data_IF_632727072980
#
_entry.id   IF_632727072980
#
_cell.length_a   1.000
_cell.length_b   1.000
_cell.length_c   1.000
_cell.angle_alpha   90.00
_cell.angle_beta   90.00
_cell.angle_gamma   90.00
#
_symmetry.space_group_name_H-M   'P 1'
#
loop_
_entity.id
_entity.type
_entity.pdbx_description
1 polymer ?
#
# COMPACT_ATOMS: atom_id res chain seq x y z
N UNK A 1 -6.31 -7.04 -13.07
CA UNK A 1 -6.92 -6.29 -12.44
C UNK A 1 -7.70 -5.43 -13.54
N UNK A 2 -8.60 -4.73 -13.36
CA UNK A 2 -9.46 -3.89 -13.83
C UNK A 2 -9.08 -2.58 -14.43
N UNK A 3 -9.14 -1.96 -15.77
CA UNK A 3 -7.95 -1.28 -15.84
C UNK A 3 -8.25 0.49 -15.48
N UNK A 4 -9.52 0.63 -15.13
CA UNK A 4 -10.38 1.65 -13.95
C UNK A 4 -9.00 1.38 -12.56
N UNK A 5 -8.86 0.40 -12.02
CA UNK A 5 -8.33 0.45 -10.69
C UNK A 5 -6.67 0.44 -10.93
N UNK A 6 -6.23 0.08 -11.98
CA UNK A 6 -4.88 -0.04 -12.82
C UNK A 6 -4.97 1.48 -12.58
N UNK A 7 -5.32 2.13 -13.07
CA UNK A 7 -5.16 4.40 -13.38
C UNK A 7 -5.26 4.72 -12.11
N UNK A 8 -6.21 4.48 -11.38
CA UNK A 8 -6.77 4.54 -10.11
C UNK A 8 -4.90 4.40 -9.06
N UNK A 9 -4.56 3.30 -9.01
CA UNK A 9 -3.78 3.25 -8.60
C UNK A 9 -1.96 3.70 -9.11
N UNK A 10 -1.90 3.60 -10.55
CA UNK A 10 -1.46 4.77 -10.76
C UNK A 10 -0.99 6.49 -10.16
N UNK A 11 -1.95 6.64 -10.11
CA UNK A 11 -2.09 7.90 -9.69
C UNK A 11 -2.16 8.51 -7.96
N UNK A 12 -2.73 6.91 -7.60
CA UNK A 12 -2.51 7.10 -6.03
C UNK A 12 -0.83 6.90 -5.83
N UNK A 13 0.03 5.95 -6.35
CA UNK A 13 1.25 6.34 -6.09
C UNK A 13 1.93 7.55 -6.38
N UNK A 14 1.47 8.02 -7.23
CA UNK A 14 2.19 9.57 -7.44
C UNK A 14 1.73 10.33 -6.38
N UNK A 15 0.54 9.87 -5.72
CA UNK A 15 0.18 11.18 -4.69
C UNK A 15 0.76 10.72 -3.18
N UNK A 16 1.38 9.28 -2.79
CA UNK A 16 2.25 8.60 -1.43
C UNK A 16 3.58 9.08 -2.04
N UNK A 17 4.40 9.14 -3.19
CA UNK A 17 5.58 9.73 -3.48
C UNK A 17 5.77 11.05 -3.07
N UNK A 18 4.31 12.12 -3.23
CA UNK A 18 4.54 13.38 -2.76
C UNK A 18 4.54 13.22 -1.29
N UNK A 19 3.77 12.63 -0.47
CA UNK A 19 3.46 12.56 0.69
C UNK A 19 4.86 12.06 1.69
N UNK A 20 5.59 10.81 1.21
CA UNK A 20 6.76 10.11 2.09
C UNK A 20 8.35 10.75 1.18
N UNK A 21 7.94 10.92 -0.05
CA UNK A 21 9.55 11.32 -0.21
C UNK A 21 10.31 10.25 -0.88
N UNK A 22 11.32 10.17 -0.39
CA UNK A 22 12.80 9.24 -0.29
C UNK A 22 12.56 8.19 0.30
N UNK A 23 11.48 8.45 1.81
CA UNK A 23 11.31 7.42 2.89
C UNK A 23 10.14 6.02 2.05
N UNK A 24 9.81 6.79 1.05
CA UNK A 24 9.05 5.70 0.24
C UNK A 24 9.38 4.79 -0.16
N UNK A 25 10.04 3.13 0.16
CA UNK A 25 10.76 2.34 -0.48
C UNK A 25 10.36 1.11 -1.60
N UNK A 26 9.02 0.78 -1.12
CA UNK A 26 7.98 -0.24 -1.39
C UNK A 26 6.38 0.56 -1.18
N UNK A 27 5.82 -0.26 -2.56
CA UNK A 27 4.19 -0.18 -2.26
C UNK A 27 3.86 -1.81 -3.08
N UNK A 28 3.35 -2.58 -2.78
CA UNK A 28 2.93 -3.78 -2.88
C UNK A 28 1.42 -4.11 -2.63
N UNK A 29 0.85 -4.36 -3.61
CA UNK A 29 -0.90 -4.95 -3.56
C UNK A 29 -0.65 -6.01 -3.01
N UNK A 30 -1.86 -6.22 -2.09
CA UNK A 30 -2.19 -7.79 -2.03
C UNK A 30 -3.29 -8.31 -1.69
N UNK A 31 -3.29 -9.56 -1.21
CA UNK A 31 -4.84 -9.52 -1.00
C UNK A 31 -5.60 -9.97 -2.29
N UNK A 32 -6.95 -9.68 -2.64
CA UNK A 32 -8.05 -10.58 -3.06
C UNK A 32 -7.66 -9.51 -4.95
N UNK A 33 -7.20 -8.45 -4.64
CA UNK A 33 -7.11 -7.66 -6.10
C UNK A 33 -5.51 -7.97 -6.58
N UNK A 34 -4.76 -8.29 -5.41
CA UNK A 34 -3.19 -9.17 -6.16
C UNK A 34 -3.67 -10.86 -7.10
N UNK A 35 -4.68 -11.27 -5.82
CA UNK A 35 -4.87 -12.77 -6.01
C UNK A 35 -5.88 -13.01 -7.52
N UNK A 36 -6.24 -11.94 -7.60
CA UNK A 36 -7.81 -11.64 -8.98
C UNK A 36 -8.83 -12.11 -8.36
N UNK A 37 -9.32 -12.93 -7.04
CA UNK A 37 -10.39 -13.03 -6.83
C UNK A 37 -11.20 -12.17 -5.86
N UNK A 38 -11.27 -10.84 -6.45
CA UNK A 38 -11.75 -9.30 -6.36
C UNK A 38 -13.26 -9.38 -6.68
N UNK A 39 -14.06 -8.54 -5.69
CA UNK A 39 -15.50 -8.19 -5.83
C UNK A 39 -15.50 -7.12 -6.11
N UNK A 40 -16.73 -6.58 -6.71
CA UNK A 40 -16.80 -4.83 -6.47
C UNK A 40 -17.05 -4.49 -4.84
N UNK A 41 -16.74 -4.87 -4.21
CA UNK A 41 -17.27 -5.06 -2.44
C UNK A 41 -15.58 -5.13 -1.75
N UNK A 42 -14.63 -5.81 -2.66
CA UNK A 42 -13.46 -5.77 -2.19
C UNK A 42 -12.51 -4.58 -1.81
N UNK A 43 -12.15 -4.57 -0.59
CA UNK A 43 -10.98 -3.76 -0.25
C UNK A 43 -9.89 -3.59 -1.53
N UNK A 44 -9.04 -2.71 -1.52
CA UNK A 44 -8.06 -2.05 -2.06
C UNK A 44 -6.87 -2.87 -1.03
N UNK A 45 -6.23 -3.91 -0.58
CA UNK A 45 -5.01 -3.97 0.26
C UNK A 45 -3.33 -3.67 -0.18
N UNK A 46 -3.10 -2.68 0.34
CA UNK A 46 -1.68 -2.36 0.04
C UNK A 46 -1.08 -1.75 0.91
N UNK A 47 0.27 -2.39 1.09
CA UNK A 47 1.27 -2.41 2.26
C UNK A 47 2.12 -1.08 1.41
N UNK A 48 2.47 -0.41 2.19
CA UNK A 48 3.59 0.86 2.32
C UNK A 48 4.81 0.40 3.09
N UNK A 49 5.79 0.03 2.59
CA UNK A 49 7.20 0.20 3.18
C UNK A 49 8.02 1.47 3.04
N UNK A 50 8.73 2.06 4.39
CA UNK A 50 8.99 3.05 4.31
C UNK A 50 10.35 3.03 5.32
N UNK A 51 11.43 4.06 4.92
CA UNK A 51 12.51 3.79 5.69
C UNK A 51 12.22 4.81 6.83
N UNK A 52 11.23 5.07 7.69
CA UNK A 52 10.91 5.52 9.13
C UNK A 52 10.21 4.55 10.35
N UNK A 53 10.54 5.12 11.31
CA UNK A 53 10.32 4.45 13.00
C UNK A 53 8.88 4.23 12.66
N UNK A 54 8.23 3.79 13.86
CA UNK A 54 7.19 4.08 14.33
C UNK A 54 6.23 5.26 14.28
N UNK A 55 7.10 6.27 15.36
CA UNK A 55 6.54 7.05 15.77
C UNK A 55 7.09 8.58 14.76
N UNK A 56 8.21 8.15 13.73
CA UNK A 56 7.94 9.30 12.76
C UNK A 56 7.17 8.86 11.85
N UNK A 57 6.14 7.43 11.41
CA UNK A 57 5.32 7.28 10.38
C UNK A 57 4.32 7.94 10.89
N UNK A 58 3.80 8.62 12.38
CA UNK A 58 3.04 9.26 12.76
C UNK A 58 2.37 10.58 12.08
N UNK A 59 3.89 11.13 11.71
CA UNK A 59 3.60 12.55 11.57
C UNK A 59 2.70 12.44 9.58
N UNK A 60 3.38 11.48 9.30
CA UNK A 60 2.29 11.27 7.72
C UNK A 60 0.33 10.62 7.97
N UNK A 61 0.37 10.08 9.34
CA UNK A 61 -1.33 9.60 9.06
C UNK A 61 -2.14 10.61 8.33
N UNK A 62 -1.89 11.43 8.97
CA UNK A 62 -3.32 12.46 8.67
C UNK A 62 -3.02 12.64 6.92
N UNK A 63 -2.02 12.77 6.45
CA UNK A 63 -2.27 13.20 4.97
C UNK A 63 -2.30 11.90 4.22
N UNK A 64 -2.09 10.93 4.69
CA UNK A 64 -2.27 9.17 4.38
C UNK A 64 -4.02 9.22 4.08
N UNK A 65 -4.23 9.49 5.50
CA UNK A 65 -5.97 9.25 5.95
C UNK A 65 -7.02 9.98 4.84
N UNK A 66 -6.43 11.58 4.95
CA UNK A 66 -6.93 12.40 3.86
C UNK A 66 -7.08 12.20 2.43
N UNK A 67 -5.64 11.61 2.06
CA UNK A 67 -5.69 10.76 0.60
C UNK A 67 -6.38 9.53 0.16
N UNK A 68 -6.50 8.97 1.19
CA UNK A 68 -7.39 7.29 1.35
C UNK A 68 -8.81 7.91 1.35
N UNK A 69 -9.57 9.24 2.32
CA UNK A 69 -10.83 9.07 1.90
C UNK A 69 -11.25 10.27 0.79
N UNK A 70 -10.08 11.06 -0.02
CA UNK A 70 -10.41 11.51 -1.63
C UNK A 70 -10.62 10.05 -2.32
N UNK A 71 -10.19 9.14 -2.23
CA UNK A 71 -10.10 8.64 -3.42
C UNK A 71 -11.37 7.85 -3.14
N UNK A 72 -11.25 7.06 -1.99
CA UNK A 72 -12.75 5.88 -1.05
C UNK A 72 -13.78 6.59 -2.06
N UNK A 73 -13.80 8.41 -2.01
CA UNK A 73 -15.36 8.82 -2.52
C UNK A 73 -15.11 9.19 -3.85
N UNK A 74 -14.07 9.56 -3.96
CA UNK A 74 -13.86 9.78 -5.68
C UNK A 74 -14.54 9.06 -6.48
N UNK A 75 -13.84 7.72 -6.64
CA UNK A 75 -13.86 6.70 -6.90
C UNK A 75 -14.61 5.55 -6.42
N UNK A 76 -15.55 5.29 -5.64
CA UNK A 76 -16.12 4.42 -4.77
C UNK A 76 -15.47 3.33 -4.68
N UNK A 77 -14.27 3.35 -4.41
CA UNK A 77 -13.30 2.17 -3.47
C UNK A 77 -13.32 2.12 -1.96
N UNK A 78 -12.40 0.84 -1.61
CA UNK A 78 -11.74 1.41 -0.56
C UNK A 78 -10.61 1.10 0.35
N UNK A 79 -9.65 1.92 -0.05
CA UNK A 79 -7.85 1.88 0.16
C UNK A 79 -8.05 1.33 1.58
N UNK A 80 -7.31 0.21 1.41
CA UNK A 80 -6.92 0.15 3.30
C UNK A 80 -5.07 -0.42 3.31
N UNK A 81 -4.49 1.28 2.67
CA UNK A 81 -2.93 1.16 3.41
C UNK A 81 -2.38 0.70 4.69
N UNK A 82 -1.96 -0.49 4.77
CA UNK A 82 -0.68 -1.03 5.85
C UNK A 82 0.70 -0.12 5.99
N UNK A 83 1.21 0.75 6.60
CA UNK A 83 2.56 1.40 6.40
C UNK A 83 3.43 0.61 7.70
N UNK A 84 4.38 -0.26 6.98
CA UNK A 84 5.00 -1.17 7.66
C UNK A 84 6.71 -0.45 7.40
N UNK A 85 7.56 -0.46 8.69
CA UNK A 85 8.98 -0.12 8.52
C UNK A 85 9.74 -1.30 7.68
N UNK A 86 10.53 -1.03 6.32
CA UNK A 86 10.94 -1.81 5.47
C UNK A 86 12.15 -2.81 6.39
N UNK A 87 12.81 -2.39 7.19
CA UNK A 87 13.54 -3.56 7.93
C UNK A 87 13.18 -3.91 8.84
N UNK A 88 12.41 -3.67 9.46
CA UNK A 88 11.48 -4.90 10.48
C UNK A 88 10.44 -6.12 9.65
N UNK A 89 9.81 -5.40 8.40
CA UNK A 89 9.34 -6.13 7.15
C UNK A 89 10.79 -7.66 6.96
N UNK A 90 11.45 -6.69 6.38
CA UNK A 90 12.49 -7.70 5.89
C UNK A 90 13.27 -9.18 7.13
N UNK A 91 13.31 -8.10 8.39
CA UNK A 91 13.78 -8.89 9.28
C UNK A 91 12.57 -9.98 9.78
N UNK A 92 10.89 -9.53 9.55
CA UNK A 92 10.23 -10.64 10.14
C UNK A 92 9.63 -11.53 8.32
N UNK A 93 9.85 -11.02 7.61
CA UNK A 93 9.02 -11.82 6.86
C UNK A 93 8.84 -13.41 6.65
N UNK A 94 9.23 -14.15 6.99
CA UNK A 94 9.90 -15.46 6.99
C UNK A 94 8.93 -15.96 8.16
N UNK A 95 8.60 -14.93 9.28
CA UNK A 95 8.65 -15.43 10.28
C UNK A 95 7.19 -15.02 10.52
N UNK A 96 6.84 -14.14 10.74
CA UNK A 96 5.20 -13.43 10.69
C UNK A 96 3.95 -13.68 9.12
N UNK A 97 3.02 -14.50 9.42
CA UNK A 97 2.33 -14.94 8.61
C UNK A 97 1.64 -14.01 7.91
N UNK A 98 1.28 -12.82 8.23
CA UNK A 98 0.61 -11.57 7.58
C UNK A 98 1.48 -10.91 6.63
N UNK A 99 2.87 -11.09 6.86
CA UNK A 99 3.99 -10.29 5.94
C UNK A 99 4.62 -11.60 4.86
N UNK A 100 4.59 -13.27 5.24
CA UNK A 100 4.96 -14.18 4.41
C UNK A 100 3.52 -13.97 2.94
N UNK A 101 2.64 -13.79 3.65
CA UNK A 101 1.26 -14.02 2.65
C UNK A 101 1.25 -12.62 1.69
N UNK A 102 1.83 -11.11 2.18
CA UNK A 102 2.09 -10.26 1.54
C UNK A 102 3.20 -10.66 0.52
N UNK A 103 4.18 -11.06 0.63
CA UNK A 103 5.75 -11.35 0.08
C UNK A 103 5.25 -12.35 -1.16
N UNK A 104 4.19 -13.08 -0.78
CA UNK A 104 4.14 -15.03 -1.52
C UNK A 104 2.70 -14.45 -2.72
N UNK A 105 2.28 -13.58 -2.87
CA UNK A 105 1.34 -13.18 -3.06
C UNK A 105 0.83 -11.62 -3.53
N UNK A 106 1.46 -11.04 -3.26
CA UNK A 106 1.71 -9.37 -3.04
C UNK A 106 2.21 -9.43 -4.94
N UNK A 107 1.88 -8.16 -5.55
CA UNK A 107 2.39 -7.71 -6.47
C UNK A 107 2.86 -6.52 -6.11
N UNK A 108 4.03 -6.15 -6.59
CA UNK A 108 5.28 -5.26 -6.20
C UNK A 108 4.75 -4.22 -7.27
N UNK A 109 3.67 -2.82 -6.63
CA UNK A 109 3.61 -1.56 -7.69
C UNK A 109 4.69 -0.71 -7.73
N UNK A 110 5.66 -0.59 -6.57
CA UNK A 110 6.50 0.54 -7.06
C UNK A 110 7.90 0.07 -6.24
N UNK A 111 8.85 0.00 -6.42
CA UNK A 111 10.04 -0.41 -5.67
C UNK A 111 11.22 0.95 -6.06
N UNK A 112 11.96 1.42 -4.63
CA UNK A 112 12.72 2.30 -4.62
C UNK A 112 14.37 1.49 -5.25
N UNK A 113 15.10 2.83 -6.29
CA UNK A 113 15.87 2.11 -6.68
C UNK A 113 17.35 2.33 -5.54
#
# INVERSE_FOLDING_TARGET
MPQTIHTVLTQYLLELKKIYGTYLKSVILYGSYARGDYTSDSDIDIMLLVDLSPEEMDAYSDELSELGYEYNVDYDIWMMPVVKNLQHFRKWVTSYPFYSNVQKEGVVLYEAA
#
